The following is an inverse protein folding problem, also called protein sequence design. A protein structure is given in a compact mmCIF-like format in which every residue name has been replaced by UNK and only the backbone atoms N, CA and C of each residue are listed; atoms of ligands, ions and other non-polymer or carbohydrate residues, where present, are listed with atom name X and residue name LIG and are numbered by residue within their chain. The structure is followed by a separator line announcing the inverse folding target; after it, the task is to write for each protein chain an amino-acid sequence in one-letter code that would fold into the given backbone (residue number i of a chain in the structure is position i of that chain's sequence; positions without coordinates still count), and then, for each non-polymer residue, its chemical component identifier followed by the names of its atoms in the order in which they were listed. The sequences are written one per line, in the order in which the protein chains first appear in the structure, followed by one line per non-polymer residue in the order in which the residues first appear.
data_IF_480747134054
#
_entry.id   IF_480747134054
#
_cell.length_a   1.000
_cell.length_b   1.000
_cell.length_c   1.000
_cell.angle_alpha   90.00
_cell.angle_beta   90.00
_cell.angle_gamma   90.00
#
_symmetry.space_group_name_H-M   'P 1'
#
loop_
_entity.id
_entity.type
_entity.pdbx_description
1 polymer ?
#
# COMPACT_ATOMS: atom_id res chain seq x y z
N UNK A 1 -47.86 -21.60 -47.04
CA UNK A 1 -47.49 -20.71 -47.79
C UNK A 1 -46.72 -20.37 -46.28
N UNK A 2 -45.05 -19.84 -46.91
CA UNK A 2 -44.03 -19.55 -46.41
C UNK A 2 -43.04 -20.34 -45.33
N UNK A 3 -42.37 -21.12 -45.80
CA UNK A 3 -41.33 -21.50 -44.70
C UNK A 3 -40.52 -20.41 -44.63
N UNK A 4 -39.38 -20.25 -43.61
CA UNK A 4 -37.60 -19.67 -43.81
C UNK A 4 -38.09 -18.28 -42.09
N UNK A 5 -37.34 -18.51 -41.23
CA UNK A 5 -35.32 -18.61 -41.50
C UNK A 5 -35.19 -18.79 -39.52
N UNK A 6 -34.11 -19.90 -39.41
CA UNK A 6 -33.08 -19.73 -39.49
C UNK A 6 -32.57 -18.88 -38.11
N UNK A 7 -32.08 -19.23 -37.08
CA UNK A 7 -30.73 -19.38 -36.57
C UNK A 7 -30.02 -18.22 -36.70
N UNK A 8 -29.90 -17.24 -35.53
CA UNK A 8 -28.98 -16.47 -34.95
C UNK A 8 -29.70 -15.44 -33.93
N UNK A 9 -30.02 -16.23 -32.41
CA UNK A 9 -30.09 -15.64 -31.24
C UNK A 9 -29.16 -16.44 -30.18
N UNK A 10 -28.00 -17.07 -30.94
CA UNK A 10 -27.37 -17.62 -30.03
C UNK A 10 -26.00 -17.06 -30.37
N UNK A 11 -25.56 -15.74 -30.11
CA UNK A 11 -24.30 -15.07 -30.27
C UNK A 11 -24.08 -14.03 -29.80
N UNK A 12 -24.66 -14.11 -29.00
CA UNK A 12 -24.46 -12.80 -27.63
C UNK A 12 -23.95 -13.43 -26.28
N UNK A 13 -23.37 -14.36 -26.23
CA UNK A 13 -22.88 -14.72 -24.83
C UNK A 13 -20.98 -14.62 -25.38
N UNK A 14 -20.72 -13.65 -26.11
CA UNK A 14 -19.34 -13.87 -26.53
C UNK A 14 -18.94 -12.40 -25.71
N UNK A 15 -17.90 -12.83 -24.67
CA UNK A 15 -16.78 -12.21 -24.38
C UNK A 15 -17.14 -11.55 -23.52
N UNK A 16 -17.59 -11.94 -21.86
CA UNK A 16 -16.69 -10.96 -20.82
C UNK A 16 -15.80 -11.92 -20.43
N UNK A 17 -14.87 -12.44 -21.32
CA UNK A 17 -13.87 -13.18 -20.88
C UNK A 17 -13.14 -11.94 -19.92
N UNK A 18 -13.14 -12.60 -18.44
CA UNK A 18 -12.80 -11.80 -17.08
C UNK A 18 -11.50 -11.36 -17.73
N UNK A 19 -11.05 -9.82 -17.33
CA UNK A 19 -10.32 -9.62 -16.87
C UNK A 19 -9.54 -9.59 -15.51
N UNK A 20 -8.93 -10.86 -15.57
CA UNK A 20 -8.59 -10.98 -14.33
C UNK A 20 -6.68 -10.54 -14.54
N UNK A 21 -6.84 -9.66 -14.20
CA UNK A 21 -5.08 -8.58 -14.43
C UNK A 21 -5.45 -9.05 -12.39
N UNK A 22 -4.90 -10.55 -11.93
CA UNK A 22 -3.96 -10.69 -11.09
C UNK A 22 -2.71 -10.56 -11.59
N UNK A 23 -2.36 -8.85 -10.68
CA UNK A 23 -0.52 -8.65 -10.26
C UNK A 23 0.15 -9.77 -10.21
N UNK A 24 0.90 -10.72 -11.02
CA UNK A 24 1.47 -11.56 -10.66
C UNK A 24 2.91 -11.44 -10.16
N UNK A 25 3.17 -10.22 -9.62
CA UNK A 25 4.37 -9.97 -8.76
C UNK A 25 4.44 -9.53 -7.33
N UNK A 26 2.75 -9.91 -6.74
CA UNK A 26 2.85 -9.63 -5.60
C UNK A 26 3.07 -10.89 -4.45
N UNK A 27 4.40 -10.68 -4.02
CA UNK A 27 4.80 -11.89 -2.83
C UNK A 27 3.34 -11.74 -1.43
N UNK A 28 3.81 -9.91 -0.69
CA UNK A 28 2.93 -9.59 -0.16
C UNK A 28 2.30 -8.37 0.19
N UNK A 29 1.08 -8.10 0.86
CA UNK A 29 0.38 -6.84 0.35
C UNK A 29 -0.60 -6.47 1.40
N UNK A 30 -0.54 -5.53 2.34
CA UNK A 30 -1.17 -5.22 3.42
C UNK A 30 -1.33 -4.07 3.93
N UNK A 31 -2.53 -3.78 4.49
CA UNK A 31 -2.73 -2.20 4.52
C UNK A 31 -3.56 -2.33 6.35
N UNK A 32 -3.08 -1.12 7.00
CA UNK A 32 -3.87 -0.53 8.21
C UNK A 32 -4.33 0.62 8.06
N UNK A 33 -5.61 0.03 8.38
CA UNK A 33 -6.57 1.45 8.22
C UNK A 33 -6.63 2.27 9.05
N UNK A 34 -6.39 3.36 9.64
CA UNK A 34 -6.66 4.34 11.14
C UNK A 34 -8.27 5.19 10.82
N UNK A 35 -8.80 4.38 12.40
CA UNK A 35 -10.19 5.51 12.76
C UNK A 35 -10.21 6.53 12.12
N UNK A 36 -11.57 7.05 11.45
CA UNK A 36 -11.44 8.62 11.25
C UNK A 36 -10.45 9.41 10.64
N UNK A 37 -9.65 8.90 9.84
CA UNK A 37 -8.47 8.88 8.67
C UNK A 37 -7.30 9.96 9.43
N UNK A 38 -7.23 8.85 11.16
CA UNK A 38 -6.50 10.02 11.58
C UNK A 38 -5.23 9.07 12.04
N UNK A 39 -3.85 9.12 11.80
CA UNK A 39 -3.02 8.36 12.11
C UNK A 39 -2.60 9.40 13.98
N UNK A 40 -2.50 8.95 14.84
CA UNK A 40 -1.94 9.52 16.31
C UNK A 40 -0.42 8.56 16.56
N UNK A 41 0.46 9.46 17.08
CA UNK A 41 1.66 9.13 17.98
C UNK A 41 2.05 7.79 18.32
N UNK A 42 0.38 7.84 19.02
CA UNK A 42 0.78 6.62 19.72
C UNK A 42 -0.02 5.12 19.01
N UNK A 43 -0.32 4.95 17.74
CA UNK A 43 -0.93 4.12 17.07
C UNK A 43 0.15 2.93 16.63
N UNK A 44 1.08 2.65 16.58
CA UNK A 44 1.79 2.25 16.23
C UNK A 44 1.52 0.85 15.32
N UNK A 45 1.83 0.60 14.14
CA UNK A 45 1.52 -0.59 13.09
C UNK A 45 2.02 -1.30 13.16
N UNK A 46 2.19 -2.97 12.95
CA UNK A 46 3.08 -3.68 13.32
C UNK A 46 2.32 -4.95 12.09
N UNK A 47 2.92 -5.37 11.28
CA UNK A 47 3.03 -6.23 9.72
C UNK A 47 3.96 -7.36 9.90
N UNK A 48 3.33 -8.56 10.51
CA UNK A 48 4.05 -10.18 10.67
C UNK A 48 4.46 -10.54 9.01
N UNK A 49 5.73 -11.00 8.72
CA UNK A 49 6.35 -11.39 7.80
C UNK A 49 6.00 -13.10 7.58
N UNK A 50 4.89 -13.55 7.18
CA UNK A 50 4.32 -15.04 7.16
C UNK A 50 5.59 -15.97 6.28
N UNK A 51 6.25 -14.82 6.02
CA UNK A 51 6.97 -15.73 4.80
C UNK A 51 8.63 -15.75 4.73
N UNK A 52 9.40 -16.31 5.16
CA UNK A 52 10.37 -16.67 5.20
C UNK A 52 11.19 -15.64 4.14
N UNK A 53 12.29 -14.43 4.71
CA UNK A 53 12.66 -13.29 4.16
C UNK A 53 13.53 -13.66 2.71
N UNK A 54 14.29 -14.80 2.68
CA UNK A 54 14.53 -15.16 1.19
C UNK A 54 14.08 -15.33 0.09
N UNK A 55 12.53 -15.08 0.41
CA UNK A 55 11.70 -15.03 -0.71
C UNK A 55 11.00 -13.70 -0.74
N UNK A 56 11.46 -13.04 -0.30
CA UNK A 56 11.18 -11.70 -0.27
C UNK A 56 12.20 -10.79 -0.96
N UNK A 57 11.34 -9.87 -2.10
CA UNK A 57 11.91 -9.26 -3.07
C UNK A 57 11.66 -7.68 -2.15
N UNK A 58 12.05 -6.48 -2.98
CA UNK A 58 12.02 -5.23 -2.76
C UNK A 58 10.33 -4.98 -1.85
N UNK A 59 10.37 -4.23 -0.94
CA UNK A 59 9.52 -3.60 -0.16
C UNK A 59 9.35 -2.40 -0.18
N UNK A 60 8.02 -2.48 -0.47
CA UNK A 60 7.43 -0.62 -0.72
C UNK A 60 6.70 -0.39 0.61
N UNK A 61 6.80 1.01 1.29
CA UNK A 61 5.37 1.33 1.79
C UNK A 61 4.46 1.80 1.08
N UNK A 62 3.31 2.18 1.26
CA UNK A 62 1.71 2.13 0.41
C UNK A 62 1.54 3.54 1.99
N UNK A 63 1.13 4.38 1.21
CA UNK A 63 0.29 5.20 2.10
C UNK A 63 -1.30 5.55 1.30
N UNK A 64 -1.81 5.92 1.61
CA UNK A 64 -3.48 5.87 1.72
C UNK A 64 -3.95 7.37 2.38
N UNK A 65 -4.15 8.48 1.69
CA UNK A 65 -4.27 10.08 2.20
C UNK A 65 -5.36 10.27 0.93
N UNK A 66 -6.06 11.29 2.03
CA UNK A 66 -6.97 12.00 1.00
C UNK A 66 -6.39 13.62 1.45
N UNK A 67 -7.27 14.52 0.35
CA UNK A 67 -7.18 16.06 0.72
C UNK A 67 -7.18 16.83 1.81
N UNK A 68 -8.06 16.33 2.60
CA UNK A 68 -7.58 16.59 4.11
C UNK A 68 -6.10 16.74 4.76
N UNK A 69 -5.45 15.84 3.98
CA UNK A 69 -4.09 15.57 4.65
C UNK A 69 -3.27 16.92 4.46
N UNK A 70 -3.19 17.97 5.91
CA UNK A 70 -2.71 19.02 5.09
C UNK A 70 -0.90 19.49 5.21
N UNK A 71 0.15 18.50 4.50
CA UNK A 71 1.49 18.89 4.61
C UNK A 71 1.93 18.17 3.04
N UNK A 72 3.29 18.47 2.57
CA UNK A 72 3.47 17.81 1.44
C UNK A 72 3.89 16.49 1.24
N UNK A 73 4.76 16.71 2.46
CA UNK A 73 5.27 15.23 2.76
C UNK A 73 5.14 14.44 4.39
N UNK A 74 4.75 13.29 4.43
CA UNK A 74 5.01 12.22 5.46
C UNK A 74 5.95 11.79 5.94
N UNK A 75 6.57 11.79 7.36
CA UNK A 75 7.75 11.36 8.26
C UNK A 75 7.32 10.44 8.60
N UNK A 76 8.02 9.41 8.77
CA UNK A 76 7.73 7.90 9.33
C UNK A 76 9.08 7.17 9.78
N UNK A 77 8.68 6.37 10.80
CA UNK A 77 9.92 5.47 11.48
C UNK A 77 9.13 4.25 11.13
N UNK A 78 10.54 3.05 10.39
CA UNK A 78 10.35 2.07 10.10
C UNK A 78 11.01 1.31 10.84
N UNK A 79 10.92 0.27 10.95
CA UNK A 79 11.88 -0.74 12.00
C UNK A 79 11.40 -2.40 11.86
N UNK A 80 12.62 -2.58 11.22
CA UNK A 80 12.41 -4.13 10.72
C UNK A 80 13.11 -5.05 12.12
N UNK A 81 12.41 -5.89 12.74
CA UNK A 81 12.17 -6.46 13.61
C UNK A 81 12.50 -8.41 13.99
N UNK A 82 13.40 -8.68 14.52
CA UNK A 82 13.43 -10.02 14.89
C UNK A 82 12.39 -11.36 15.16
N UNK A 83 12.57 -12.44 15.29
CA UNK A 83 11.31 -12.98 16.22
C UNK A 83 11.14 -13.23 17.17
N UNK A 84 12.81 -12.50 18.22
CA UNK A 84 12.10 -12.34 19.85
C UNK A 84 12.09 -10.78 19.89
N UNK A 85 11.53 -9.60 18.60
CA UNK A 85 11.33 -8.44 19.19
C UNK A 85 12.63 -7.57 18.77
N UNK A 86 13.91 -7.92 18.61
CA UNK A 86 14.49 -6.89 18.39
C UNK A 86 14.96 -6.59 16.98
N UNK A 87 15.04 -5.17 17.50
CA UNK A 87 15.17 -3.79 15.97
C UNK A 87 16.28 -4.60 15.60
N UNK A 88 16.62 -4.97 14.49
CA UNK A 88 17.68 -5.22 13.08
C UNK A 88 17.84 -4.12 12.39
N UNK A 89 16.95 -3.22 12.27
CA UNK A 89 16.91 -2.22 11.61
C UNK A 89 16.26 -1.18 11.63
N UNK A 90 16.83 0.38 11.42
CA UNK A 90 15.83 1.56 11.26
C UNK A 90 16.22 2.54 10.47
N UNK A 91 14.58 2.73 10.18
CA UNK A 91 14.88 4.31 9.42
C UNK A 91 14.18 5.41 9.29
N UNK A 92 14.19 6.61 9.14
CA UNK A 92 13.25 7.72 9.51
C UNK A 92 12.99 7.90 7.50
N UNK A 93 11.72 7.26 6.92
CA UNK A 93 11.20 7.93 5.66
C UNK A 93 10.82 9.07 5.80
N UNK A 94 11.20 9.73 4.45
CA UNK A 94 10.30 11.11 4.03
C UNK A 94 9.31 10.73 2.33
N UNK A 95 7.91 10.78 3.05
CA UNK A 95 7.25 9.92 1.87
C UNK A 95 6.99 11.30 0.94
N UNK A 96 6.78 11.76 -0.12
CA UNK A 96 6.12 13.05 -0.74
C UNK A 96 4.68 12.61 -0.68
N UNK A 97 3.66 13.02 -0.44
CA UNK A 97 2.44 12.93 -1.08
C UNK A 97 1.52 13.65 -1.66
N UNK A 98 2.00 15.09 -1.72
CA UNK A 98 1.49 16.37 -2.59
C UNK A 98 3.12 17.32 -3.04
N UNK A 99 2.82 17.22 -4.49
CA UNK A 99 4.13 18.25 -5.23
C UNK A 99 4.49 19.84 -4.68
N UNK A 100 4.86 19.99 -3.97
CA UNK A 100 5.67 20.84 -3.54
C UNK A 100 5.19 22.64 -3.69
N UNK A 101 5.16 21.90 -5.39
CA UNK A 101 4.79 23.31 -6.18
C UNK A 101 3.59 23.64 -6.33
N UNK A 102 2.93 22.47 -6.71
CA UNK A 102 1.56 22.48 -7.20
C UNK A 102 0.52 22.12 -6.26
N UNK A 103 0.65 21.50 -5.06
CA UNK A 103 -0.19 21.06 -4.28
C UNK A 103 -1.22 19.48 -4.67
N UNK A 104 -0.37 19.24 -6.08
CA UNK A 104 -1.52 17.73 -6.59
C UNK A 104 -0.80 16.83 -5.86
N UNK A 105 -1.89 16.27 -5.41
CA UNK A 105 -1.69 14.64 -5.04
C UNK A 105 -0.77 13.81 -5.55
N UNK A 106 0.47 13.21 -4.97
CA UNK A 106 1.09 12.11 -5.75
C UNK A 106 0.62 10.68 -5.24
N UNK A 107 -0.12 10.06 -6.53
CA UNK A 107 -0.45 8.44 -5.85
C UNK A 107 -1.81 7.99 -7.40
N UNK A 108 -1.79 7.01 -6.79
CA UNK A 108 -2.84 6.71 -7.62
C UNK A 108 -4.35 6.30 -6.55
N UNK A 109 -5.18 6.76 -7.15
CA UNK A 109 -6.91 6.86 -6.59
C UNK A 109 -7.93 7.05 -7.34
N UNK A 110 -9.12 7.79 -6.25
CA UNK A 110 -10.25 7.81 -6.92
C UNK A 110 -11.01 8.90 -6.41
N UNK A 111 -11.54 9.87 -6.62
CA UNK A 111 -11.88 10.72 -6.07
C UNK A 111 -11.16 11.63 -4.84
N UNK A 112 -11.53 11.54 -3.79
CA UNK A 112 -10.30 12.37 -2.86
C UNK A 112 -9.11 11.78 -2.09
N UNK A 113 -9.32 9.64 -2.12
CA UNK A 113 -8.75 9.15 -1.95
C UNK A 113 -7.55 9.25 -2.99
N UNK A 114 -6.22 8.81 -2.49
CA UNK A 114 -5.39 8.82 -3.26
C UNK A 114 -4.31 7.31 -2.56
N UNK A 115 -3.09 6.70 -3.27
CA UNK A 115 -2.75 5.66 -2.96
C UNK A 115 -1.13 5.52 -3.50
N UNK A 116 -0.04 6.35 -2.42
CA UNK A 116 1.61 6.06 -3.04
C UNK A 116 1.96 5.07 -2.30
N UNK A 117 2.86 3.72 -3.19
CA UNK A 117 3.66 3.29 -3.13
C UNK A 117 5.26 4.07 -2.94
N UNK A 118 5.83 4.26 -1.95
CA UNK A 118 7.26 4.20 -2.10
C UNK A 118 8.00 3.50 -2.00
N UNK A 119 9.49 2.86 -2.93
CA UNK A 119 10.22 1.73 -2.70
C UNK A 119 11.02 2.70 -1.05
N UNK A 120 11.29 1.16 -0.61
CA UNK A 120 11.98 0.56 0.54
C UNK A 120 13.47 0.36 -0.09
N UNK A 121 14.24 1.39 -0.58
CA UNK A 121 15.68 0.77 -0.79
C UNK A 121 17.07 0.08 0.20
N UNK A 122 15.99 -1.21 0.46
CA UNK A 122 16.96 -1.94 1.14
C UNK A 122 16.09 -3.52 1.37
N UNK A 123 16.85 -4.81 1.31
CA UNK A 123 16.84 -5.67 1.31
C UNK A 123 16.25 -6.42 2.62
N UNK A 124 15.25 -6.99 2.46
CA UNK A 124 14.86 -7.26 4.04
C UNK A 124 15.61 -8.42 4.66
N UNK A 125 16.15 -8.02 5.61
CA UNK A 125 16.83 -8.66 6.58
C UNK A 125 16.81 -10.07 6.84
N UNK A 126 17.43 -11.26 6.59
CA UNK A 126 17.09 -12.58 6.55
C UNK A 126 16.48 -13.00 7.57
N UNK A 127 16.85 -12.40 8.75
CA UNK A 127 16.23 -12.56 10.26
C UNK A 127 14.90 -11.92 10.63
N UNK A 128 14.75 -10.76 9.27
CA UNK A 128 13.60 -10.17 9.34
C UNK A 128 11.87 -10.83 9.55
N UNK A 129 11.12 -10.87 10.93
CA UNK A 129 10.05 -11.38 10.60
C UNK A 129 8.78 -10.42 10.79
N UNK A 130 8.98 -9.21 11.29
CA UNK A 130 7.79 -7.99 11.30
C UNK A 130 8.43 -6.65 11.09
N UNK A 131 7.85 -6.19 10.58
CA UNK A 131 8.22 -4.45 10.39
C UNK A 131 6.72 -3.58 11.08
N UNK A 132 7.53 -2.42 11.93
CA UNK A 132 6.83 -1.51 12.73
C UNK A 132 6.93 -0.49 12.25
N UNK A 133 5.71 0.45 12.37
CA UNK A 133 5.81 1.77 11.34
C UNK A 133 5.18 2.88 12.12
N UNK A 134 5.56 3.66 12.63
CA UNK A 134 5.08 4.81 13.42
C UNK A 134 5.22 6.32 12.56
N UNK A 135 4.48 7.04 13.05
CA UNK A 135 4.50 8.52 12.16
C UNK A 135 5.47 8.99 13.56
N UNK A 136 5.82 10.00 12.41
CA UNK A 136 7.18 11.25 12.94
C UNK A 136 6.49 12.40 12.36
N UNK A 137 6.00 12.50 12.58
CA UNK A 137 5.27 14.31 12.00
C UNK A 137 5.23 14.89 13.70
N UNK A 138 4.92 16.47 13.49
CA UNK A 138 5.18 17.21 14.49
C UNK A 138 3.84 17.36 15.50
N UNK A 139 2.81 17.01 14.67
CA UNK A 139 1.36 16.89 15.47
C UNK A 139 1.37 15.16 15.71
N UNK A 140 0.77 15.06 17.30
CA UNK A 140 -0.27 14.23 18.00
C UNK A 140 -1.27 13.51 16.86
N UNK A 141 -1.62 14.03 16.28
CA UNK A 141 -2.85 13.64 15.36
C UNK A 141 -2.90 13.89 14.02
N UNK A 142 -2.48 13.22 12.94
CA UNK A 142 -2.05 13.34 11.77
C UNK A 142 -3.46 13.27 10.84
N UNK A 143 -4.34 14.23 10.53
CA UNK A 143 -5.78 13.73 10.10
C UNK A 143 -5.20 13.99 8.44
N UNK A 144 -6.49 13.20 7.64
CA UNK A 144 -6.28 12.74 6.53
C UNK A 144 -5.16 11.39 5.69
N UNK A 145 -5.13 11.03 6.78
CA UNK A 145 -3.91 9.82 6.33
C UNK A 145 -5.05 8.14 6.91
N UNK A 146 -5.57 7.98 5.67
CA UNK A 146 -6.71 6.70 5.53
C UNK A 146 -6.06 5.66 6.39
N UNK A 147 -4.97 4.70 5.53
CA UNK A 147 -4.15 3.79 5.93
C UNK A 147 -2.66 4.11 5.76
N UNK A 148 -1.95 3.27 6.75
CA UNK A 148 -0.38 2.45 6.11
C UNK A 148 -0.40 1.71 5.61
N UNK A 149 0.55 0.89 4.70
CA UNK A 149 0.38 -0.71 4.24
C UNK A 149 2.28 -0.85 3.66
N UNK A 150 2.33 -2.22 3.65
CA UNK A 150 3.24 -2.45 2.74
C UNK A 150 3.49 -3.26 1.87
N UNK A 151 4.09 -3.75 1.09
CA UNK A 151 4.04 -4.62 -0.31
C UNK A 151 5.17 -4.61 -0.81
N UNK A 152 5.64 -6.22 -0.51
CA UNK A 152 6.36 -6.68 -0.81
C UNK A 152 6.39 -7.46 -2.27
N UNK A 153 7.59 -7.36 -3.51
CA UNK A 153 7.51 -8.07 -4.34
C UNK A 153 7.79 -9.20 -4.62
N UNK A 154 7.49 -10.07 -5.05
CA UNK A 154 8.16 -11.64 -5.33
C UNK A 154 9.55 -11.18 -6.14
N UNK A 155 10.90 -12.46 -5.63
CA UNK A 155 12.08 -11.87 -5.97
C UNK A 155 12.29 -12.80 -7.52
#
# INVERSE_FOLDING_TARGET
MKTRNKLVIWGLLLSFGALVSCDGNRAFEEFHAFPGETWTLTDTVKFELNKEPNELGETLIGVRFNENYPFSNLYVNFWVNDSSGNVLETKLLNIPLFDSKSGKPIGKGFGDTFTKFDTLRFPLNEKGRSITILQYMRKEEVEGIEAIGIKILKK
#
